data_IF_772868776389
#
_entry.id   IF_772868776389
#
_cell.length_a   1.000
_cell.length_b   1.000
_cell.length_c   1.000
_cell.angle_alpha   90.00
_cell.angle_beta   90.00
_cell.angle_gamma   90.00
#
_symmetry.space_group_name_H-M   'P 1'
#
loop_
_entity.id
_entity.type
_entity.pdbx_description
1 polymer ?
#
# COMPACT_ATOMS: atom_id res chain seq x y z
N UNK A 1 -14.95 -6.29 2.26
CA UNK A 1 -14.43 -5.40 2.58
C UNK A 1 -14.39 -3.94 1.68
N UNK A 2 -14.92 -4.00 -0.04
CA UNK A 2 -15.13 -2.81 -0.22
C UNK A 2 -15.89 -1.91 0.39
N UNK A 3 -17.08 -2.37 0.72
CA UNK A 3 -18.31 -2.06 1.50
C UNK A 3 -18.11 -1.39 2.69
N UNK A 4 -16.96 -2.33 3.52
CA UNK A 4 -16.76 -1.60 4.60
C UNK A 4 -15.68 -0.38 4.46
N UNK A 5 -14.59 -0.61 3.32
CA UNK A 5 -13.93 0.63 3.47
C UNK A 5 -15.13 1.90 2.89
N UNK A 6 -15.84 1.82 3.05
CA UNK A 6 -17.30 2.58 2.88
C UNK A 6 -17.43 2.99 0.91
N UNK A 7 -16.81 1.97 -0.10
CA UNK A 7 -16.93 2.22 -1.41
C UNK A 7 -18.72 1.25 -1.59
N UNK A 8 -19.03 2.01 -2.60
CA UNK A 8 -20.28 1.72 -3.30
C UNK A 8 -19.96 0.88 -4.68
N UNK A 9 -19.85 -0.80 -4.36
CA UNK A 9 -19.93 -2.13 -5.03
C UNK A 9 -20.77 -1.30 -6.69
N UNK A 10 -20.66 -1.01 -7.78
CA UNK A 10 -21.14 -0.50 -8.83
C UNK A 10 -20.70 -2.09 -10.18
N UNK A 11 -19.99 -2.84 -9.90
CA UNK A 11 -19.52 -3.73 -10.39
C UNK A 11 -18.88 -4.91 -10.36
N UNK A 12 -18.37 -6.24 -10.55
CA UNK A 12 -17.46 -7.11 -10.33
C UNK A 12 -17.17 -8.01 -11.61
N UNK A 13 -16.38 -8.05 -11.49
CA UNK A 13 -15.37 -8.98 -12.86
C UNK A 13 -14.48 -9.85 -12.28
N UNK A 14 -14.74 -11.02 -12.71
CA UNK A 14 -14.08 -12.41 -12.35
C UNK A 14 -13.62 -12.93 -13.78
N UNK A 15 -12.15 -13.62 -13.08
CA UNK A 15 -11.47 -14.64 -14.01
C UNK A 15 -10.45 -15.44 -13.76
N UNK A 16 -11.16 -16.76 -14.32
CA UNK A 16 -10.65 -17.80 -14.18
C UNK A 16 -9.08 -17.95 -15.04
N UNK A 17 -8.38 -18.22 -14.50
CA UNK A 17 -6.69 -18.32 -15.37
C UNK A 17 -6.30 -19.10 -14.43
N UNK A 18 -5.44 -19.48 -14.94
CA UNK A 18 -4.25 -20.65 -14.23
C UNK A 18 -2.94 -19.62 -13.73
N UNK A 19 -2.32 -18.79 -14.65
CA UNK A 19 -1.34 -17.92 -13.92
C UNK A 19 -1.84 -16.58 -14.45
N UNK A 20 -1.63 -15.58 -13.54
CA UNK A 20 -1.27 -14.25 -13.96
C UNK A 20 -0.92 -13.41 -15.55
N UNK A 21 -1.31 -12.67 -15.80
CA UNK A 21 -0.83 -12.09 -16.99
C UNK A 21 0.66 -10.98 -15.94
N UNK A 22 1.71 -11.35 -16.45
CA UNK A 22 3.09 -10.49 -15.78
C UNK A 22 2.60 -9.09 -15.97
N UNK A 23 2.29 -8.39 -16.53
CA UNK A 23 2.10 -7.06 -17.02
C UNK A 23 1.17 -6.43 -16.65
N UNK A 24 -0.44 -7.16 -16.31
CA UNK A 24 -1.26 -5.97 -15.99
C UNK A 24 -2.00 -7.16 -15.32
N UNK A 25 -1.88 -8.37 -14.58
CA UNK A 25 -2.26 -9.46 -14.10
C UNK A 25 -3.75 -9.83 -14.46
N UNK A 26 -4.33 -9.28 -15.39
CA UNK A 26 -5.42 -9.57 -16.22
C UNK A 26 -5.45 -9.77 -17.35
N UNK A 27 -6.05 -10.72 -17.89
CA UNK A 27 -5.61 -11.18 -20.04
C UNK A 27 -5.95 -9.73 -20.61
N UNK A 28 -5.92 -9.41 -22.20
CA UNK A 28 -5.90 -8.21 -22.92
C UNK A 28 -7.39 -7.86 -23.01
N UNK A 29 -8.53 -9.29 -23.22
CA UNK A 29 -9.48 -8.89 -23.49
C UNK A 29 -10.33 -8.26 -22.04
N UNK A 30 -9.42 -9.36 -20.74
CA UNK A 30 -10.84 -8.74 -19.64
C UNK A 30 -10.04 -7.69 -19.12
N UNK A 31 -9.06 -6.88 -19.66
CA UNK A 31 -8.83 -5.40 -19.17
C UNK A 31 -9.59 -4.11 -19.79
N UNK A 32 -9.77 -4.64 -21.23
CA UNK A 32 -10.99 -4.10 -22.28
C UNK A 32 -12.17 -3.76 -21.81
N UNK A 33 -13.03 -5.49 -21.30
CA UNK A 33 -14.31 -5.70 -20.84
C UNK A 33 -13.75 -4.58 -19.41
N UNK A 34 -12.98 -4.72 -18.55
CA UNK A 34 -13.18 -4.34 -17.59
C UNK A 34 -13.59 -2.35 -17.81
N UNK A 35 -12.60 -1.97 -18.17
CA UNK A 35 -12.51 -0.19 -19.05
C UNK A 35 -14.24 -0.37 -19.25
N UNK A 36 -14.52 -1.04 -20.39
CA UNK A 36 -16.28 -0.76 -20.13
C UNK A 36 -16.99 -0.39 -19.32
N UNK A 37 -16.92 -2.07 -18.42
CA UNK A 37 -17.82 -1.71 -17.32
C UNK A 37 -17.44 -0.75 -16.60
N UNK A 38 -16.37 -0.16 -16.77
CA UNK A 38 -15.89 1.02 -15.69
C UNK A 38 -16.77 2.05 -16.06
N UNK A 39 -16.64 2.21 -17.37
CA UNK A 39 -17.58 3.62 -17.73
C UNK A 39 -18.57 3.34 -17.86
N UNK A 40 -19.29 2.42 -18.25
CA UNK A 40 -20.59 2.28 -17.90
C UNK A 40 -21.52 2.52 -16.61
N UNK A 41 -20.84 1.95 -16.09
CA UNK A 41 -20.99 2.37 -14.50
C UNK A 41 -20.43 3.21 -13.58
N UNK A 42 -19.41 4.34 -14.45
CA UNK A 42 -19.07 5.49 -13.76
C UNK A 42 -18.43 5.26 -12.87
N UNK A 43 -17.72 3.86 -12.86
CA UNK A 43 -16.49 3.33 -11.42
C UNK A 43 -15.65 4.62 -11.40
N UNK A 44 -15.45 4.81 -10.26
CA UNK A 44 -14.11 5.76 -9.71
C UNK A 44 -13.02 5.26 -9.42
N UNK A 45 -13.01 4.22 -9.25
CA UNK A 45 -11.69 3.05 -8.41
C UNK A 45 -12.10 1.82 -8.96
N UNK A 46 -11.36 0.75 -9.13
CA UNK A 46 -10.97 -0.58 -9.26
C UNK A 46 -10.60 -1.20 -8.46
N UNK A 47 -10.58 -1.98 -7.80
CA UNK A 47 -10.20 -3.34 -6.62
C UNK A 47 -10.29 -4.59 -6.73
N UNK A 48 -8.46 -5.12 -6.90
CA UNK A 48 -8.36 -6.12 -7.11
C UNK A 48 -8.42 -7.06 -5.68
N UNK A 49 -9.00 -8.26 -5.50
CA UNK A 49 -8.97 -8.82 -4.62
C UNK A 49 -7.34 -9.80 -4.60
N UNK A 50 -6.29 -9.33 -4.97
CA UNK A 50 -5.32 -9.90 -4.95
C UNK A 50 -4.09 -8.56 -5.03
N UNK A 51 -2.85 -9.35 -4.26
CA UNK A 51 -1.85 -8.02 -4.40
C UNK A 51 -1.26 -7.80 -5.72
N UNK A 52 -0.85 -6.76 -6.16
CA UNK A 52 -0.69 -6.35 -7.45
C UNK A 52 0.96 -5.96 -7.24
N UNK A 53 1.69 -5.54 -8.26
CA UNK A 53 3.16 -5.34 -7.68
C UNK A 53 2.51 -4.01 -8.68
N UNK A 54 3.71 -2.57 -8.29
CA UNK A 54 3.71 -1.19 -8.39
C UNK A 54 3.74 -1.16 -10.27
N UNK A 55 4.44 -2.36 -11.15
CA UNK A 55 4.06 -2.24 -12.54
C UNK A 55 2.99 -2.63 -12.80
N UNK A 56 2.28 -3.38 -12.37
CA UNK A 56 0.89 -3.76 -12.57
C UNK A 56 -0.14 -2.62 -12.30
N UNK A 57 -0.23 -2.02 -11.43
CA UNK A 57 -1.10 -0.92 -10.49
C UNK A 57 -0.60 0.08 -11.89
N UNK A 58 0.36 0.95 -11.78
CA UNK A 58 0.58 1.81 -12.97
C UNK A 58 0.11 1.47 -14.28
N UNK A 59 0.43 0.13 -15.27
CA UNK A 59 -0.13 -0.60 -16.58
C UNK A 59 -1.58 -0.57 -16.66
N UNK A 60 -2.35 -0.72 -15.42
CA UNK A 60 -3.73 -1.11 -15.14
C UNK A 60 -4.31 0.46 -15.17
N UNK A 61 -4.16 1.47 -14.60
CA UNK A 61 -4.09 2.83 -14.35
C UNK A 61 -3.67 3.52 -15.90
N UNK A 62 -3.02 3.52 -16.23
CA UNK A 62 -2.64 3.83 -17.50
C UNK A 62 -3.71 3.37 -18.75
N UNK A 63 -4.39 1.99 -18.42
CA UNK A 63 -5.43 1.63 -19.74
C UNK A 63 -6.19 1.69 -19.28
N UNK A 64 -6.76 2.39 -17.89
CA UNK A 64 -8.25 2.25 -17.56
C UNK A 64 -8.34 3.89 -17.32
N UNK A 65 -7.26 4.53 -17.12
CA UNK A 65 -7.69 6.19 -16.83
C UNK A 65 -8.12 6.13 -15.73
N UNK A 66 -8.39 4.85 -14.29
CA UNK A 66 -9.10 5.04 -13.26
C UNK A 66 -7.99 4.35 -12.23
N UNK A 67 -7.94 5.33 -11.26
CA UNK A 67 -7.43 4.79 -10.06
C UNK A 67 -7.76 3.37 -9.21
N UNK A 68 -6.52 2.45 -9.60
CA UNK A 68 -6.12 1.18 -8.94
C UNK A 68 -5.49 0.83 -7.80
N UNK A 69 -6.26 -0.02 -7.15
CA UNK A 69 -5.85 -0.64 -5.68
C UNK A 69 -5.75 -1.95 -5.71
N UNK A 70 -5.33 -2.48 -4.82
CA UNK A 70 -5.15 -3.79 -4.47
C UNK A 70 -5.63 -4.30 -3.07
N UNK A 71 -5.59 -5.31 -2.66
CA UNK A 71 -6.21 -5.76 -1.52
C UNK A 71 -5.79 -5.45 -0.27
N UNK A 72 -4.36 -5.28 -0.62
CA UNK A 72 -3.58 -4.78 1.02
C UNK A 72 -3.79 -3.04 1.22
N UNK A 73 -3.84 -2.57 0.12
CA UNK A 73 -4.13 -0.92 0.25
C UNK A 73 -5.64 -0.67 0.43
N UNK A 74 -6.27 -1.68 0.29
CA UNK A 74 -7.71 -1.56 0.91
C UNK A 74 -8.01 -2.20 2.03
N UNK A 75 -7.01 -2.76 2.92
CA UNK A 75 -7.17 -3.49 4.23
C UNK A 75 -6.59 -2.75 5.42
N UNK A 76 -5.45 -2.09 4.17
CA UNK A 76 -4.83 -0.39 5.07
C UNK A 76 -5.42 0.68 4.92
N UNK A 77 -6.66 1.33 4.35
CA UNK A 77 -7.06 2.31 4.37
C UNK A 77 -8.61 1.76 5.40
N UNK A 78 -9.03 0.56 5.60
CA UNK A 78 -9.72 0.35 6.36
C UNK A 78 -9.18 0.53 8.43
N UNK A 79 -7.89 -0.11 8.28
CA UNK A 79 -7.26 0.13 9.88
C UNK A 79 -7.20 1.45 9.44
N UNK A 80 -6.73 2.17 8.88
CA UNK A 80 -6.40 3.61 9.39
C UNK A 80 -7.60 4.20 9.45
N UNK A 81 -8.79 4.38 9.12
CA UNK A 81 -10.68 4.38 9.28
C UNK A 81 -10.36 4.12 10.54
N UNK A 82 -10.39 2.62 11.43
CA UNK A 82 -10.37 2.46 12.82
C UNK A 82 -9.76 2.54 13.67
N UNK A 83 -8.60 2.93 13.47
CA UNK A 83 -7.59 3.38 14.23
C UNK A 83 -7.71 4.42 15.57
N UNK A 84 -8.56 3.87 16.62
CA UNK A 84 -8.68 5.05 17.55
C UNK A 84 -7.39 5.25 18.60
N UNK A 85 -6.41 4.00 19.02
CA UNK A 85 -5.44 4.46 20.08
C UNK A 85 -4.57 4.77 19.33
N UNK A 86 -3.73 5.51 19.99
CA UNK A 86 -2.27 6.07 19.81
C UNK A 86 -1.39 4.98 19.29
N UNK A 87 -1.58 3.78 19.51
CA UNK A 87 -0.73 2.60 19.09
C UNK A 87 -0.89 2.04 17.75
N UNK A 88 -2.23 1.86 17.55
CA UNK A 88 -3.02 1.70 16.64
C UNK A 88 -2.92 2.60 15.41
N UNK A 89 -3.24 3.43 15.55
CA UNK A 89 -2.94 4.53 14.69
C UNK A 89 -0.85 4.70 13.93
N UNK A 90 -0.22 4.42 15.04
CA UNK A 90 1.13 4.24 14.81
C UNK A 90 1.27 2.65 13.66
N UNK A 91 0.74 1.86 14.09
CA UNK A 91 0.89 0.85 13.61
C UNK A 91 0.63 0.63 11.93
N UNK A 92 -0.52 1.46 11.92
CA UNK A 92 -1.26 1.61 10.39
C UNK A 92 -0.24 2.63 9.98
N UNK A 93 0.44 3.71 10.24
CA UNK A 93 0.99 4.49 9.51
C UNK A 93 2.15 3.76 9.06
N UNK A 94 3.15 2.87 9.97
CA UNK A 94 4.08 2.11 10.00
C UNK A 94 3.98 1.36 8.21
N UNK A 95 2.52 0.51 8.58
CA UNK A 95 2.27 -0.40 7.52
C UNK A 95 2.15 0.35 6.22
N UNK A 96 1.23 1.63 6.38
CA UNK A 96 1.20 2.40 5.54
C UNK A 96 2.53 2.37 4.45
N UNK A 97 3.17 3.25 5.20
CA UNK A 97 4.68 3.92 4.72
C UNK A 97 5.78 2.57 4.33
N UNK A 98 6.09 1.37 4.70
CA UNK A 98 6.13 -0.18 4.28
C UNK A 98 5.68 -0.42 3.21
N UNK A 99 4.27 -0.56 2.80
CA UNK A 99 3.26 -0.87 1.74
C UNK A 99 3.63 0.32 0.79
N UNK A 100 3.70 1.87 0.56
CA UNK A 100 3.57 2.27 -0.26
C UNK A 100 4.80 2.80 -0.76
N UNK A 101 6.08 3.11 0.13
CA UNK A 101 7.65 3.41 0.38
C UNK A 101 8.07 2.54 -0.84
N UNK A 102 7.94 1.27 -1.70
CA UNK A 102 8.74 0.39 -2.32
C UNK A 102 7.94 0.56 -3.72
N UNK A 103 6.60 0.94 -3.65
CA UNK A 103 5.80 1.57 -4.83
C UNK A 103 6.07 2.52 -5.41
N UNK A 104 6.04 3.39 -4.46
CA UNK A 104 6.48 4.72 -5.15
C UNK A 104 7.88 4.80 -5.49
N UNK A 105 9.00 3.92 -5.01
CA UNK A 105 10.61 3.49 -5.40
C UNK A 105 10.33 3.42 -6.94
N UNK A 106 9.76 2.38 -7.02
CA UNK A 106 9.17 1.04 -8.45
C UNK A 106 8.73 2.28 -9.85
N UNK A 107 8.23 3.50 -9.13
CA UNK A 107 6.84 4.32 -10.25
C UNK A 107 8.58 5.66 -10.85
N UNK A 108 9.35 5.38 -9.49
CA UNK A 108 10.42 6.42 -10.07
C UNK A 108 11.70 6.16 -10.84
N UNK A 109 11.91 4.92 -10.78
CA UNK A 109 12.99 4.02 -11.63
C UNK A 109 12.41 3.63 -12.75
N UNK A 110 11.39 3.78 -12.67
CA UNK A 110 11.14 3.91 -14.32
C UNK A 110 10.85 5.59 -15.41
N UNK A 111 10.47 6.54 -14.24
CA UNK A 111 10.39 7.82 -15.12
C UNK A 111 11.85 8.15 -15.44
N UNK A 112 12.66 7.80 -14.61
CA UNK A 112 14.58 7.89 -14.54
C UNK A 112 14.87 7.35 -16.21
N UNK A 113 14.28 5.94 -16.22
CA UNK A 113 14.75 5.37 -18.03
C UNK A 113 13.64 5.76 -19.18
N UNK A 114 12.78 6.76 -18.76
CA UNK A 114 11.25 7.08 -19.76
C UNK A 114 12.17 8.18 -20.36
N UNK A 115 12.55 9.07 -19.35
CA UNK A 115 13.43 10.30 -19.96
C UNK A 115 14.64 10.39 -20.70
N UNK A 116 14.96 9.48 -21.21
CA UNK A 116 16.10 9.12 -22.47
C UNK A 116 16.93 10.04 -21.46
N UNK A 117 17.38 10.35 -20.49
CA UNK A 117 18.82 11.16 -20.54
C UNK A 117 19.69 10.64 -21.69
N UNK A 118 20.66 11.69 -22.19
CA UNK A 118 21.58 11.82 -23.09
C UNK A 118 22.65 10.84 -22.13
N UNK A 119 23.39 10.28 -22.61
CA UNK A 119 24.67 9.22 -21.71
C UNK A 119 25.49 10.29 -20.74
N UNK A 120 24.60 10.08 -19.91
CA UNK A 120 25.84 11.08 -18.63
C UNK A 120 26.85 10.45 -18.11
N UNK A 121 27.99 11.45 -18.50
CA UNK A 121 29.18 10.76 -17.75
C UNK A 121 29.27 9.73 -16.37
N UNK A 122 29.95 8.88 -16.39
CA UNK A 122 30.39 7.80 -15.55
C UNK A 122 30.37 9.29 -14.41
N UNK A 123 29.45 9.05 -13.14
CA UNK A 123 29.95 9.84 -12.23
C UNK A 123 28.67 11.01 -11.57
N UNK A 124 27.35 11.53 -12.43
CA UNK A 124 27.02 12.62 -12.24
C UNK A 124 25.49 12.22 -11.80
N UNK A 125 25.24 11.57 -11.07
CA UNK A 125 23.69 11.06 -10.38
C UNK A 125 22.64 12.25 -10.89
N UNK A 126 21.76 12.15 -11.51
CA UNK A 126 20.99 13.28 -12.06
C UNK A 126 20.17 13.94 -11.00
N UNK A 127 19.80 14.96 -10.99
CA UNK A 127 18.46 15.78 -10.10
C UNK A 127 17.67 14.71 -9.61
N UNK A 128 16.93 14.01 -10.13
CA UNK A 128 16.02 13.35 -9.97
C UNK A 128 16.40 12.19 -9.41
N UNK A 129 17.72 11.36 -9.23
CA UNK A 129 18.17 10.68 -8.31
C UNK A 129 18.52 11.13 -7.24
N UNK A 130 18.96 12.50 -6.65
CA UNK A 130 19.29 13.00 -5.45
C UNK A 130 17.82 13.07 -4.88
N UNK A 131 16.98 13.12 -5.60
CA UNK A 131 15.56 13.80 -5.14
C UNK A 131 15.62 12.64 -4.14
N UNK A 132 15.11 11.58 -4.83
CA UNK A 132 14.75 10.16 -4.45
C UNK A 132 16.02 9.47 -3.28
N UNK A 133 16.88 10.00 -3.26
CA UNK A 133 17.69 9.05 -2.49
C UNK A 133 17.44 9.85 -1.00
N UNK A 134 17.18 11.93 -1.12
CA UNK A 134 16.78 12.20 -0.21
C UNK A 134 15.19 11.92 0.66
N UNK A 135 14.04 11.17 -0.52
CA UNK A 135 12.48 11.06 -0.10
C UNK A 135 13.25 9.81 0.30
N UNK A 136 13.83 8.94 0.00
CA UNK A 136 14.21 7.19 0.73
C UNK A 136 14.51 7.86 2.39
N UNK A 137 15.57 8.29 2.33
CA UNK A 137 16.18 8.87 3.82
C UNK A 137 15.10 9.46 4.86
N UNK A 138 13.87 10.49 4.48
CA UNK A 138 12.97 10.75 4.94
C UNK A 138 12.05 9.52 5.36
N UNK A 139 11.50 8.94 4.40
CA UNK A 139 10.93 7.87 5.04
C UNK A 139 11.41 6.70 6.03
N UNK A 140 12.30 6.66 5.51
CA UNK A 140 13.30 5.49 6.78
C UNK A 140 13.38 6.40 7.93
N UNK A 141 13.71 7.38 7.68
CA UNK A 141 13.78 7.94 9.42
C UNK A 141 12.12 8.22 9.44
N UNK A 142 11.55 8.61 9.14
CA UNK A 142 9.70 8.82 9.82
C UNK A 142 9.50 7.35 10.28
N UNK A 143 9.73 5.94 9.19
CA UNK A 143 9.73 4.91 9.98
C UNK A 143 10.55 4.29 11.35
N UNK A 144 11.46 4.63 11.23
CA UNK A 144 12.45 4.26 12.71
C UNK A 144 11.74 4.99 13.42
N UNK A 145 11.63 6.64 13.49
CA UNK A 145 10.95 7.44 14.53
C UNK A 145 9.47 6.69 14.77
N UNK A 146 9.12 6.25 14.24
CA UNK A 146 7.30 5.97 14.45
C UNK A 146 7.45 4.15 15.26
N UNK A 147 8.78 3.65 14.78
CA UNK A 147 8.98 2.24 15.02
C UNK A 147 9.50 2.20 16.85
N UNK A 148 10.33 3.42 16.80
CA UNK A 148 10.86 3.38 18.58
C UNK A 148 9.86 4.45 19.47
N UNK A 149 8.78 4.84 18.82
CA UNK A 149 7.73 5.50 19.48
C UNK A 149 6.65 4.20 20.06
N UNK A 150 6.21 3.55 18.94
CA UNK A 150 5.36 2.00 19.12
C UNK A 150 6.32 1.37 20.18
N UNK A 151 7.55 0.89 20.28
CA UNK A 151 8.27 0.11 21.05
C UNK A 151 8.16 0.80 22.53
N UNK A 152 8.19 2.10 22.56
CA UNK A 152 8.37 2.68 23.65
C UNK A 152 6.87 2.50 24.77
N UNK A 153 5.81 2.61 23.70
CA UNK A 153 4.19 2.48 24.39
C UNK A 153 4.55 0.68 24.61
N UNK A 154 5.08 -0.46 23.81
CA UNK A 154 4.36 -1.61 24.26
C UNK A 154 5.69 -1.72 25.36
N UNK A 155 6.99 -0.98 26.05
CA UNK A 155 7.45 -1.40 26.72
C UNK A 155 6.83 -0.92 27.88
N UNK A 156 5.85 0.36 27.89
CA UNK A 156 5.37 0.82 29.03
C UNK A 156 4.01 0.06 29.46
N UNK A 157 3.42 -0.84 28.63
CA UNK A 157 2.33 -1.56 28.65
C UNK A 157 2.71 -3.17 28.89
N UNK A 158 3.80 -3.95 28.66
CA UNK A 158 4.61 -4.82 29.32
C UNK A 158 4.63 -4.35 31.06
N UNK A 159 5.60 -3.37 31.28
CA UNK A 159 5.71 -2.91 33.11
C UNK A 159 4.05 -2.70 33.35
N UNK A 160 3.21 -2.33 32.96
CA UNK A 160 2.12 -1.94 33.81
C UNK A 160 1.32 -3.54 33.65
N UNK A 161 1.78 -4.41 32.82
CA UNK A 161 0.91 -5.70 32.96
C UNK A 161 1.41 -6.41 33.97
N UNK A 162 3.33 -6.41 33.88
CA UNK A 162 3.97 -7.14 35.03
C UNK A 162 3.65 -6.88 36.37
N UNK A 163 3.65 -5.46 36.58
CA UNK A 163 3.06 -4.82 37.84
C UNK A 163 1.56 -5.14 38.77
N UNK A 164 0.51 -5.40 37.18
CA UNK A 164 -0.47 -6.00 37.84
C UNK A 164 -0.45 -7.69 38.45
N UNK A 165 0.59 -8.54 37.13
CA UNK A 165 0.66 -9.36 37.63
C UNK A 165 1.64 -10.10 39.00
N UNK A 166 1.89 -9.28 39.40
CA UNK A 166 2.12 -9.33 41.22
C UNK A 166 1.49 -9.01 41.96
N UNK A 167 0.32 -8.59 41.60
CA UNK A 167 -1.01 -8.34 42.71
C UNK A 167 -2.26 -9.42 42.11
N UNK A 168 -2.42 -9.03 41.29
CA UNK A 168 -3.61 -10.04 40.95
C UNK A 168 -3.59 -10.98 39.83
N UNK A 169 -4.40 -11.84 39.70
CA UNK A 169 -4.60 -12.99 39.01
C UNK A 169 -4.90 -12.85 37.70
N UNK A 170 -4.34 -12.89 36.25
CA UNK A 170 -5.17 -12.70 34.71
C UNK A 170 -5.73 -13.87 34.79
N UNK A 171 -6.67 -13.31 34.39
CA UNK A 171 -7.60 -14.72 33.68
C UNK A 171 -8.06 -14.20 32.18
N UNK A 172 -7.95 -15.28 31.14
CA UNK A 172 -8.34 -15.06 30.34
C UNK A 172 -9.63 -15.47 29.32
N UNK A 173 -10.37 -14.67 28.89
CA UNK A 173 -11.71 -15.32 28.51
C UNK A 173 -11.55 -15.37 26.38
N UNK A 174 -11.59 -16.72 26.68
CA UNK A 174 -11.39 -17.28 24.87
C UNK A 174 -12.67 -17.51 24.51
N UNK A 175 -13.56 -17.04 23.63
CA UNK A 175 -14.92 -16.99 22.85
C UNK A 175 -14.40 -17.31 21.06
#
# INVERSE_FOLDING_TARGET
LARTAGAEVVGLLSQKRAKPVGRTFLGKGKVEELGHLAEMTKATLVIFDHDLTPAQIRNLEQLLSIKVIDRSELILDIFARRATTHAAKLQVEIAQLEYTYPRLRAMWDHLGQVTGGAPVGIGTRGPGEQQLEIDRRLVQKRLSKLQKELDGIHARKEREVLHRNEDHYTVGLVG
#
